data_IF_894230265385
#
_entry.id   IF_894230265385
#
_cell.length_a   1.000
_cell.length_b   1.000
_cell.length_c   1.000
_cell.angle_alpha   90.00
_cell.angle_beta   90.00
_cell.angle_gamma   90.00
#
_symmetry.space_group_name_H-M   'P 1'
#
loop_
_entity.id
_entity.type
_entity.pdbx_description
1 polymer ?
#
# COMPACT_ATOMS: atom_id res chain seq x y z
N UNK A 1 -4.30 28.51 -17.69
CA UNK A 1 -5.13 28.45 -16.68
C UNK A 1 -4.85 28.89 -15.92
N UNK A 2 -5.07 29.86 -15.00
CA UNK A 2 -4.46 30.48 -13.65
C UNK A 2 -5.38 29.33 -12.78
N UNK A 3 -4.58 29.06 -11.53
CA UNK A 3 -5.27 28.40 -10.07
C UNK A 3 -6.08 29.86 -9.55
N UNK A 4 -5.63 30.62 -9.49
CA UNK A 4 -6.14 31.73 -9.13
C UNK A 4 -7.73 32.13 -9.38
N UNK A 5 -7.70 31.36 -10.74
CA UNK A 5 -8.90 31.90 -11.21
C UNK A 5 -10.25 30.61 -11.14
N UNK A 6 -9.83 30.14 -10.95
CA UNK A 6 -9.95 28.30 -10.43
C UNK A 6 -10.75 28.98 -9.17
N UNK A 7 -10.13 29.42 -8.34
CA UNK A 7 -10.37 29.29 -6.44
C UNK A 7 -11.57 30.46 -6.45
N UNK A 8 -10.82 31.64 -7.68
CA UNK A 8 -12.45 32.53 -7.46
C UNK A 8 -13.90 32.34 -7.81
N UNK A 9 -13.73 31.48 -8.89
CA UNK A 9 -14.65 30.85 -9.51
C UNK A 9 -15.76 29.98 -8.32
N UNK A 10 -14.91 29.38 -7.53
CA UNK A 10 -15.47 28.71 -6.51
C UNK A 10 -15.89 29.08 -5.52
N UNK A 11 -15.02 30.58 -5.01
CA UNK A 11 -15.72 31.51 -4.09
C UNK A 11 -16.72 32.19 -4.82
N UNK A 12 -17.33 32.55 -5.93
CA UNK A 12 -18.47 33.49 -6.47
C UNK A 12 -19.72 32.96 -6.78
N UNK A 13 -19.78 31.49 -6.90
CA UNK A 13 -20.82 30.78 -6.85
C UNK A 13 -21.85 30.34 -5.50
N UNK A 14 -22.46 31.20 -5.01
CA UNK A 14 -22.93 31.60 -3.78
C UNK A 14 -24.28 30.36 -3.63
N UNK A 15 -23.57 29.27 -2.68
CA UNK A 15 -24.13 28.62 -1.56
C UNK A 15 -23.33 28.34 -0.62
N UNK A 16 -23.39 28.52 1.02
CA UNK A 16 -23.47 28.37 1.81
C UNK A 16 -23.46 27.35 2.45
N UNK A 17 -22.89 25.66 1.30
CA UNK A 17 -23.00 24.89 1.66
C UNK A 17 -21.65 24.65 0.66
N UNK A 18 -20.78 24.63 0.86
CA UNK A 18 -19.02 23.91 0.04
C UNK A 18 -19.06 22.97 0.43
N UNK A 19 -19.83 21.98 -0.32
CA UNK A 19 -19.43 20.34 -0.19
C UNK A 19 -17.66 20.24 0.23
N UNK A 20 -17.26 19.72 0.93
CA UNK A 20 -15.96 19.44 1.21
C UNK A 20 -15.41 18.98 0.13
N UNK A 21 -16.24 17.74 -0.79
CA UNK A 21 -15.68 17.13 -2.00
C UNK A 21 -15.49 17.83 -3.77
N UNK A 22 -15.55 19.07 -3.38
CA UNK A 22 -15.55 20.38 -4.39
C UNK A 22 -14.12 21.11 -4.12
N UNK A 23 -13.95 21.38 -2.66
CA UNK A 23 -12.60 21.74 -2.59
C UNK A 23 -11.49 20.62 -2.84
N UNK A 24 -11.78 19.72 -2.39
CA UNK A 24 -10.61 17.95 -2.68
C UNK A 24 -10.02 18.07 -4.42
N UNK A 25 -11.14 18.37 -4.99
CA UNK A 25 -10.46 18.51 -6.96
C UNK A 25 -9.41 19.17 -6.67
N UNK A 26 -9.08 20.37 -5.90
CA UNK A 26 -8.29 21.38 -6.57
C UNK A 26 -6.68 20.79 -5.97
N UNK A 27 -5.50 20.22 -6.42
CA UNK A 27 -4.84 20.45 -5.59
C UNK A 27 -3.86 21.26 -5.32
N UNK A 28 -4.27 21.62 -3.69
CA UNK A 28 -3.90 22.47 -2.85
C UNK A 28 -1.65 22.91 -3.15
N UNK A 29 -0.80 21.27 -2.47
CA UNK A 29 0.23 21.28 -2.66
C UNK A 29 1.17 21.39 -4.39
N UNK A 30 1.98 21.81 -4.67
CA UNK A 30 2.50 21.55 -5.78
C UNK A 30 3.64 20.65 -6.12
N UNK A 31 4.90 20.55 -5.00
CA UNK A 31 5.62 19.40 -5.23
C UNK A 31 5.99 19.79 -3.14
N UNK A 32 6.68 18.27 -3.57
CA UNK A 32 7.17 17.88 -1.93
C UNK A 32 9.07 17.34 -2.19
N UNK A 33 9.34 17.92 -1.28
CA UNK A 33 10.60 17.18 -1.84
C UNK A 33 10.56 15.89 0.14
N UNK A 34 11.29 14.90 -0.51
CA UNK A 34 11.46 13.89 0.44
C UNK A 34 12.51 13.27 0.31
N UNK A 35 13.70 13.56 1.67
CA UNK A 35 15.35 13.03 1.07
C UNK A 35 15.95 13.75 -0.33
N UNK A 36 16.49 12.98 -0.87
CA UNK A 36 17.27 13.73 -2.33
C UNK A 36 16.00 13.62 -3.41
N UNK A 37 15.18 13.65 -3.15
CA UNK A 37 13.87 13.53 -4.42
C UNK A 37 12.97 14.65 -4.00
N UNK A 38 12.64 15.32 -5.23
CA UNK A 38 11.35 16.30 -5.73
C UNK A 38 10.28 15.13 -6.25
N UNK A 39 8.86 15.42 -5.56
CA UNK A 39 7.69 15.02 -6.24
C UNK A 39 6.81 16.09 -6.24
N UNK A 40 6.66 15.50 -7.62
CA UNK A 40 4.66 16.12 -7.74
C UNK A 40 3.82 15.15 -7.32
N UNK A 41 3.06 16.18 -6.14
CA UNK A 41 1.51 15.71 -5.78
C UNK A 41 0.65 15.56 -6.98
N UNK A 42 -0.48 14.28 -6.69
CA UNK A 42 -1.68 13.79 -7.54
C UNK A 42 -2.65 14.85 -7.13
N UNK A 43 -3.39 14.35 -5.75
CA UNK A 43 -4.24 15.18 -5.62
C UNK A 43 -4.08 15.83 -4.33
N UNK A 44 -5.42 16.40 -3.68
CA UNK A 44 -5.10 17.38 -1.94
C UNK A 44 -5.15 16.34 -1.67
N UNK A 45 -3.98 16.97 -0.89
CA UNK A 45 -4.16 15.98 1.18
C UNK A 45 -4.46 17.53 1.79
N UNK A 46 -5.15 17.27 3.25
CA UNK A 46 -5.24 18.06 4.27
C UNK A 46 -4.25 18.38 5.16
N UNK A 47 -2.87 18.68 4.69
CA UNK A 47 -1.98 19.27 5.19
C UNK A 47 -3.01 21.01 6.22
N UNK A 48 -2.12 20.86 6.94
CA UNK A 48 -2.61 22.15 8.02
C UNK A 48 -2.50 23.55 7.18
N UNK A 49 -3.08 24.11 7.27
CA UNK A 49 -3.53 25.46 6.06
C UNK A 49 -2.64 26.68 6.00
N UNK A 50 -1.56 26.30 6.81
CA UNK A 50 0.07 27.22 6.87
C UNK A 50 0.79 26.33 5.91
N UNK A 51 0.44 25.23 5.13
CA UNK A 51 1.21 24.97 4.24
C UNK A 51 0.43 24.72 2.65
N UNK A 52 -1.02 26.00 2.53
CA UNK A 52 -1.75 25.43 1.66
C UNK A 52 -1.24 26.41 0.68
N UNK A 53 -0.78 27.23 0.67
CA UNK A 53 0.16 28.00 -0.65
C UNK A 53 1.85 28.10 -0.94
N UNK A 54 2.60 26.75 0.12
CA UNK A 54 3.87 26.69 -0.56
C UNK A 54 3.99 25.72 -1.60
N UNK A 55 5.04 26.86 -2.39
CA UNK A 55 5.47 25.74 -3.69
C UNK A 55 5.56 24.56 -3.51
N UNK A 56 6.87 24.14 -2.43
CA UNK A 56 7.40 22.94 -2.25
C UNK A 56 7.41 23.16 -0.85
N UNK A 57 6.90 21.92 0.11
CA UNK A 57 6.83 21.09 1.02
C UNK A 57 7.73 20.24 1.40
N UNK A 58 9.16 20.68 2.71
CA UNK A 58 9.63 19.47 2.78
C UNK A 58 9.48 18.54 3.70
N UNK A 59 9.48 17.22 4.16
CA UNK A 59 9.42 15.97 4.33
C UNK A 59 10.09 15.33 4.79
N UNK A 60 10.69 15.01 6.17
CA UNK A 60 11.61 14.17 6.81
C UNK A 60 11.43 13.06 6.38
N UNK A 61 12.63 12.00 5.36
CA UNK A 61 12.34 10.95 4.99
C UNK A 61 12.24 9.76 6.13
N UNK A 62 12.62 10.25 7.66
CA UNK A 62 12.46 9.26 8.27
C UNK A 62 11.21 9.39 9.48
N UNK A 63 10.96 10.80 10.14
CA UNK A 63 9.95 11.02 11.08
C UNK A 63 8.42 11.43 9.92
N UNK A 64 8.23 11.42 8.92
CA UNK A 64 7.28 11.95 7.78
C UNK A 64 7.01 12.90 8.11
N UNK A 65 7.32 14.56 8.94
CA UNK A 65 7.45 15.54 9.46
C UNK A 65 7.44 16.61 8.57
N UNK A 66 6.22 17.58 8.30
CA UNK A 66 6.16 18.55 6.97
C UNK A 66 6.80 19.64 7.92
N UNK A 67 7.85 20.57 7.26
CA UNK A 67 8.40 21.45 7.03
C UNK A 67 8.29 22.63 6.03
N UNK A 68 7.82 23.72 6.31
CA UNK A 68 7.55 24.74 5.33
C UNK A 68 8.71 25.12 4.56
N UNK A 69 9.91 25.55 5.46
CA UNK A 69 11.12 26.11 4.78
C UNK A 69 12.31 24.94 5.06
N UNK A 70 13.50 25.35 3.76
CA UNK A 70 14.81 24.64 4.13
C UNK A 70 15.42 25.10 5.46
N UNK A 71 15.30 25.72 5.94
CA UNK A 71 15.74 26.26 7.36
C UNK A 71 15.00 25.35 8.43
N UNK A 72 13.84 25.33 8.39
CA UNK A 72 13.11 25.02 9.31
C UNK A 72 13.36 23.16 9.34
N UNK A 73 13.61 22.56 7.85
CA UNK A 73 13.78 21.07 7.76
C UNK A 73 15.65 20.92 8.46
N UNK A 74 16.70 21.53 7.81
CA UNK A 74 17.66 21.39 8.24
C UNK A 74 18.10 21.69 10.03
N UNK A 75 17.15 22.62 10.85
CA UNK A 75 17.13 22.14 11.73
C UNK A 75 16.36 21.66 12.50
N UNK A 76 15.38 20.52 11.87
CA UNK A 76 15.26 19.73 12.49
C UNK A 76 15.78 18.06 12.11
N UNK A 77 16.45 17.73 10.80
CA UNK A 77 17.00 17.36 10.51
C UNK A 77 18.33 17.22 12.11
N UNK A 78 18.97 18.56 11.90
CA UNK A 78 20.18 18.25 13.13
C UNK A 78 19.68 17.94 14.53
N UNK A 79 18.01 17.55 15.09
CA UNK A 79 17.64 17.45 16.45
C UNK A 79 17.32 15.87 16.16
N UNK A 80 15.99 15.54 15.21
CA UNK A 80 15.92 14.59 15.26
C UNK A 80 16.62 13.65 14.77
N UNK A 81 16.50 12.67 15.55
CA UNK A 81 16.92 10.92 16.16
C UNK A 81 16.85 9.59 15.37
N UNK A 82 15.52 9.73 14.71
CA UNK A 82 14.93 8.75 13.93
C UNK A 82 15.68 8.53 12.77
N UNK A 83 15.81 6.98 12.27
CA UNK A 83 16.66 6.87 11.53
C UNK A 83 16.02 5.30 10.75
N UNK A 84 14.93 5.00 10.95
CA UNK A 84 13.96 3.30 10.76
C UNK A 84 12.64 4.17 10.71
N UNK A 85 11.72 3.64 10.40
CA UNK A 85 10.30 3.91 10.83
C UNK A 85 9.94 3.11 12.56
N UNK A 86 9.21 4.04 13.00
CA UNK A 86 8.87 3.66 14.74
C UNK A 86 8.39 2.59 15.04
N UNK A 87 8.83 1.33 14.46
CA UNK A 87 7.61 0.26 14.62
C UNK A 87 8.44 -0.90 14.65
N UNK A 88 8.58 -2.11 15.07
CA UNK A 88 9.14 -3.56 15.18
C UNK A 88 9.57 -3.82 13.66
N UNK A 89 10.92 -4.08 13.53
CA UNK A 89 11.58 -4.75 12.40
C UNK A 89 11.18 -6.24 12.22
N UNK A 90 10.02 -6.69 11.35
CA UNK A 90 9.24 -8.18 11.63
C UNK A 90 10.10 -8.99 10.04
N UNK A 91 10.38 -7.72 9.18
CA UNK A 91 11.30 -9.14 8.17
C UNK A 91 12.54 -8.21 7.75
N UNK A 92 13.19 -9.06 7.57
CA UNK A 92 14.76 -8.33 7.01
C UNK A 92 15.32 -9.28 6.03
N UNK A 93 15.58 -8.86 4.75
CA UNK A 93 16.52 -9.39 3.78
C UNK A 93 17.13 -8.51 2.77
N UNK A 94 18.58 -9.11 3.51
CA UNK A 94 19.62 -8.30 2.52
C UNK A 94 18.91 -6.52 3.12
N UNK A 95 19.33 -5.61 1.88
CA UNK A 95 18.86 -4.28 2.18
C UNK A 95 17.06 -3.67 2.45
N UNK A 96 16.18 -4.73 2.51
CA UNK A 96 14.94 -4.86 2.26
C UNK A 96 14.07 -5.38 3.60
N UNK A 97 13.40 -4.25 4.51
CA UNK A 97 13.03 -4.95 5.72
C UNK A 97 11.59 -3.86 5.85
N UNK A 98 10.36 -4.65 6.38
CA UNK A 98 9.33 -4.50 6.55
C UNK A 98 9.03 -4.42 8.17
N UNK A 99 8.64 -2.75 8.77
CA UNK A 99 8.10 -2.61 10.34
C UNK A 99 7.10 -2.38 10.06
N UNK A 100 6.40 -3.35 11.27
CA UNK A 100 5.01 -3.10 12.10
C UNK A 100 4.85 -1.88 13.06
N UNK A 101 3.68 -1.06 12.45
CA UNK A 101 3.65 -0.08 13.55
C UNK A 101 2.05 0.31 13.60
N UNK A 102 1.91 -0.38 14.80
CA UNK A 102 0.65 -0.01 15.60
C UNK A 102 -0.03 1.55 15.19
N UNK A 103 -0.53 2.31 14.76
CA UNK A 103 -1.21 3.41 14.38
C UNK A 103 -1.47 3.98 16.09
N UNK A 104 -1.93 3.82 16.83
CA UNK A 104 -2.38 4.27 18.29
C UNK A 104 -1.09 4.29 18.78
N UNK A 105 -0.31 3.27 19.12
CA UNK A 105 1.24 3.50 19.39
C UNK A 105 1.74 5.11 19.20
N UNK A 106 1.33 5.17 17.47
CA UNK A 106 2.46 6.41 16.59
C UNK A 106 1.65 7.24 15.97
N UNK A 107 0.73 7.47 17.09
CA UNK A 107 -0.40 8.58 15.84
C UNK A 107 0.30 9.41 15.38
N UNK A 108 1.16 10.00 15.32
CA UNK A 108 1.92 11.67 14.81
C UNK A 108 2.31 10.55 13.31
N UNK A 109 3.76 9.77 13.76
CA UNK A 109 3.69 9.08 12.86
C UNK A 109 3.05 8.71 11.79
N UNK A 110 2.04 7.71 11.46
CA UNK A 110 1.13 7.19 11.29
C UNK A 110 -0.14 8.64 10.69
N UNK A 111 -0.26 9.27 10.95
CA UNK A 111 -0.85 10.56 10.62
C UNK A 111 -0.21 11.08 9.25
N UNK A 112 1.35 11.66 9.77
CA UNK A 112 1.88 11.89 9.00
C UNK A 112 2.20 11.62 7.47
N UNK A 113 2.01 9.94 7.50
CA UNK A 113 2.39 8.89 6.70
C UNK A 113 0.58 8.40 5.79
N UNK A 114 0.15 8.86 6.63
CA UNK A 114 -1.83 9.06 5.69
C UNK A 114 -1.50 10.68 4.91
N UNK A 115 -1.23 11.82 5.60
CA UNK A 115 -0.90 13.15 4.97
C UNK A 115 -0.23 12.77 3.68
N UNK A 116 0.79 12.39 3.53
CA UNK A 116 2.16 12.10 2.36
C UNK A 116 1.55 11.18 1.70
N UNK A 117 0.66 10.00 1.98
CA UNK A 117 -0.05 9.09 1.18
C UNK A 117 -1.39 9.86 -0.07
N UNK A 118 -2.00 10.42 1.05
CA UNK A 118 -3.46 11.30 0.29
C UNK A 118 -2.54 12.62 -0.82
N UNK A 119 -1.84 12.64 -0.71
CA UNK A 119 -1.00 13.35 -2.01
C UNK A 119 -1.03 12.55 -3.56
N UNK A 120 -1.48 11.17 -2.86
CA UNK A 120 -0.57 9.83 -4.10
C UNK A 120 -1.94 9.20 -3.85
N UNK A 121 -2.85 9.17 -3.48
CA UNK A 121 -4.21 8.39 -3.62
C UNK A 121 -5.54 9.11 -3.92
N UNK A 122 -6.42 9.01 -4.50
CA UNK A 122 -7.64 9.83 -4.92
C UNK A 122 -8.70 9.42 -3.56
N UNK A 123 -8.34 8.16 -3.59
CA UNK A 123 -9.97 7.69 -2.63
C UNK A 123 -8.99 7.23 -1.64
N UNK A 124 -8.45 8.48 -0.63
CA UNK A 124 -8.00 7.92 1.22
C UNK A 124 -9.57 8.73 1.79
N UNK A 125 -10.57 7.93 2.33
CA UNK A 125 -11.29 8.71 3.46
C UNK A 125 -10.67 8.85 4.78
N UNK A 126 -10.00 8.27 5.29
CA UNK A 126 -9.05 7.93 6.75
C UNK A 126 -7.65 8.35 6.80
N UNK A 127 -7.50 9.71 7.40
CA UNK A 127 -6.00 10.48 7.55
C UNK A 127 -5.52 10.96 8.99
N UNK A 128 -6.77 11.12 9.72
CA UNK A 128 -6.70 11.42 10.79
C UNK A 128 -6.81 10.09 12.11
N UNK A 129 -7.91 9.68 12.03
CA UNK A 129 -8.09 8.52 12.55
C UNK A 129 -7.24 7.32 12.60
N UNK A 130 -6.08 7.02 12.66
CA UNK A 130 -5.22 6.06 12.97
C UNK A 130 -5.49 4.83 13.01
N UNK A 131 -5.91 4.96 14.79
CA UNK A 131 -6.21 3.74 16.00
C UNK A 131 -6.50 2.15 15.71
N UNK A 132 -7.50 2.16 14.70
CA UNK A 132 -7.68 1.34 14.08
C UNK A 132 -6.86 0.18 13.02
N UNK A 133 -5.59 1.10 12.91
CA UNK A 133 -4.87 0.90 11.65
C UNK A 133 -3.36 -0.16 12.37
N UNK A 134 -2.95 -1.12 11.29
CA UNK A 134 -1.64 -1.26 11.83
C UNK A 134 -1.01 -0.86 10.04
N UNK A 135 0.00 -0.87 10.13
CA UNK A 135 1.23 -0.13 9.20
C UNK A 135 1.86 -0.67 8.80
N UNK A 136 2.35 -1.15 7.86
CA UNK A 136 3.34 -2.05 7.40
C UNK A 136 4.05 -1.24 6.22
N UNK A 137 5.32 -1.03 6.80
CA UNK A 137 6.36 -0.17 6.21
C UNK A 137 7.43 -0.77 5.38
N UNK A 138 7.70 -0.36 4.33
CA UNK A 138 8.67 -1.53 3.54
C UNK A 138 9.80 -0.51 3.44
N UNK A 139 11.04 -0.87 3.69
CA UNK A 139 12.10 0.13 3.64
C UNK A 139 13.14 -0.40 2.78
N UNK A 140 14.13 0.52 2.69
CA UNK A 140 15.73 0.07 2.01
C UNK A 140 16.51 0.56 2.74
N UNK A 141 17.66 -0.24 3.30
CA UNK A 141 18.36 0.37 3.91
C UNK A 141 19.69 0.66 3.32
N UNK A 142 20.44 1.87 3.64
CA UNK A 142 21.35 1.97 3.11
C UNK A 142 22.74 2.58 4.02
N UNK A 143 23.83 3.32 3.71
CA UNK A 143 25.08 4.31 4.61
C UNK A 143 24.40 4.96 6.10
N UNK A 144 23.39 5.69 4.69
CA UNK A 144 22.83 6.90 5.87
C UNK A 144 21.51 6.71 6.51
N UNK A 145 20.67 5.24 6.47
CA UNK A 145 19.97 4.75 7.36
C UNK A 145 18.59 3.73 6.88
N UNK A 146 17.62 3.89 7.03
CA UNK A 146 16.03 3.03 6.36
C UNK A 146 15.41 3.57 5.92
N UNK A 147 15.04 3.74 4.24
CA UNK A 147 14.81 4.91 3.36
C UNK A 147 13.06 4.14 3.50
N UNK A 148 11.88 5.06 4.17
CA UNK A 148 10.73 4.56 3.29
C UNK A 148 10.51 4.38 1.86
N UNK A 149 10.27 3.19 1.27
CA UNK A 149 9.50 3.13 0.14
C UNK A 149 8.73 3.00 -0.36
N UNK A 150 7.13 2.66 0.64
CA UNK A 150 6.22 1.99 0.80
C UNK A 150 5.43 1.61 1.72
N UNK A 151 4.19 1.34 2.03
CA UNK A 151 3.63 0.94 2.58
C UNK A 151 2.24 0.00 2.26
N UNK A 152 1.52 -0.81 3.14
CA UNK A 152 0.28 -0.96 3.18
C UNK A 152 -0.18 -0.40 4.42
N UNK A 153 -1.30 -0.11 4.75
CA UNK A 153 -2.24 -0.26 5.64
C UNK A 153 -2.83 -1.47 5.76
N UNK A 154 -3.39 -1.65 7.01
CA UNK A 154 -4.25 -3.06 7.58
C UNK A 154 -5.29 -2.43 8.84
N UNK A 155 -6.13 -3.11 8.57
CA UNK A 155 -7.75 -3.17 10.12
C UNK A 155 -7.07 -3.70 11.12
N UNK A 156 -7.33 -3.75 12.42
CA UNK A 156 -6.82 -4.55 13.09
C UNK A 156 -8.02 -5.72 13.35
N UNK A 157 -9.19 -5.28 12.93
CA UNK A 157 -10.14 -6.36 12.91
C UNK A 157 -10.93 -5.60 11.67
N UNK A 158 -11.38 -6.19 10.68
CA UNK A 158 -11.91 -5.97 9.12
C UNK A 158 -13.18 -7.12 8.97
N UNK A 159 -14.34 -6.52 9.03
CA UNK A 159 -15.97 -6.87 9.25
C UNK A 159 -15.28 -8.08 7.61
N UNK A 160 -15.41 -7.47 6.56
CA UNK A 160 -14.83 -8.42 5.32
C UNK A 160 -13.74 -8.92 4.84
N UNK A 161 -12.84 -9.13 6.14
CA UNK A 161 -11.37 -9.72 6.14
C UNK A 161 -10.35 -9.45 5.02
N UNK A 162 -10.60 -8.10 5.11
CA UNK A 162 -9.78 -7.46 4.16
C UNK A 162 -8.43 -7.81 4.52
N UNK A 163 -7.15 -7.77 3.68
CA UNK A 163 -5.84 -7.89 4.18
C UNK A 163 -4.91 -6.31 4.43
N UNK A 164 -5.91 -6.07 3.58
CA UNK A 164 -5.04 -4.52 3.05
C UNK A 164 -6.35 -3.44 2.70
N UNK A 165 -5.84 -2.15 3.53
CA UNK A 165 -6.78 -1.12 3.11
C UNK A 165 -6.26 -0.12 2.14
N UNK A 166 -5.13 0.45 2.29
CA UNK A 166 -4.24 1.08 1.69
C UNK A 166 -3.23 0.36 1.27
N UNK A 167 -3.07 0.87 -0.18
CA UNK A 167 -1.52 0.85 -0.77
C UNK A 167 -0.62 1.59 -1.37
N UNK A 168 0.72 2.03 -0.87
CA UNK A 168 1.29 2.64 -1.84
C UNK A 168 3.16 2.55 -1.67
N UNK A 169 3.17 2.98 -3.07
CA UNK A 169 4.62 2.31 -3.60
C UNK A 169 4.75 4.32 -3.57
N UNK A 170 5.68 5.22 -2.68
CA UNK A 170 5.81 6.50 -2.72
C UNK A 170 6.18 6.46 -4.74
N UNK A 171 5.92 7.66 -5.38
CA UNK A 171 6.40 7.76 -6.65
C UNK A 171 8.05 7.81 -7.19
N UNK A 172 8.76 8.26 -6.71
CA UNK A 172 10.25 7.73 -7.01
C UNK A 172 10.71 6.85 -7.07
N UNK A 173 9.91 5.75 -6.53
CA UNK A 173 10.12 4.22 -6.38
C UNK A 173 9.31 3.39 -7.28
N UNK A 174 8.10 3.65 -8.11
CA UNK A 174 7.09 3.08 -8.47
C UNK A 174 8.05 2.57 -9.59
N UNK A 175 7.37 1.43 -10.29
CA UNK A 175 7.63 1.19 -11.63
C UNK A 175 9.01 0.04 -11.31
N UNK A 176 9.05 -0.57 -9.98
CA UNK A 176 10.97 -0.95 -9.76
C UNK A 176 10.62 -2.30 -9.02
N UNK A 177 9.00 -3.01 -8.92
CA UNK A 177 8.64 -4.03 -7.99
C UNK A 177 8.25 -3.99 -7.18
N UNK A 178 8.70 -3.32 -6.19
CA UNK A 178 7.80 -2.42 -4.64
C UNK A 178 6.45 -2.80 -4.77
N UNK A 179 5.69 -2.42 -5.43
CA UNK A 179 4.55 -2.85 -4.97
C UNK A 179 3.92 -4.04 -5.22
N UNK A 180 4.59 -4.85 -6.07
CA UNK A 180 4.73 -6.58 -5.53
C UNK A 180 4.89 -7.32 -4.77
N UNK A 181 6.06 -6.31 -4.18
CA UNK A 181 6.35 -6.88 -2.67
C UNK A 181 5.91 -6.70 -1.62
N UNK A 182 5.12 -5.33 -1.76
CA UNK A 182 3.84 -5.27 -1.16
C UNK A 182 2.72 -5.84 -0.86
N UNK A 183 2.40 -6.40 -1.63
CA UNK A 183 1.27 -6.70 -1.94
C UNK A 183 1.45 -8.46 -1.70
N UNK A 184 2.88 -9.25 -1.94
CA UNK A 184 3.28 -10.35 -1.52
C UNK A 184 3.15 -10.07 -0.19
N UNK A 185 3.85 -9.62 0.74
CA UNK A 185 3.94 -9.54 1.98
C UNK A 185 2.68 -9.40 3.08
N UNK A 186 1.61 -8.76 2.12
CA UNK A 186 0.73 -8.88 3.08
C UNK A 186 -0.30 -9.97 2.86
N UNK A 187 -0.16 -10.64 2.07
CA UNK A 187 -0.23 -12.59 1.74
C UNK A 187 0.41 -13.60 2.33
N UNK A 188 1.50 -13.34 2.67
CA UNK A 188 2.74 -13.88 3.47
C UNK A 188 2.25 -13.44 5.33
N UNK A 189 1.79 -12.56 5.51
CA UNK A 189 0.63 -12.25 6.75
C UNK A 189 -0.60 -13.17 6.93
N UNK A 190 -1.09 -12.95 5.89
CA UNK A 190 -2.70 -14.00 5.84
C UNK A 190 -2.33 -15.21 5.86
N UNK A 191 -1.23 -15.70 5.77
CA UNK A 191 -0.88 -17.06 5.49
C UNK A 191 -0.41 -17.46 6.87
N UNK A 192 0.08 -16.55 7.68
CA UNK A 192 0.62 -17.14 9.21
C UNK A 192 -0.70 -17.08 9.57
N UNK A 193 -1.37 -15.89 9.70
CA UNK A 193 -3.15 -16.00 10.14
C UNK A 193 -3.96 -17.31 10.00
N UNK A 194 -3.75 -18.07 8.43
CA UNK A 194 -4.43 -19.04 8.37
C UNK A 194 -5.59 -18.58 8.14
N UNK A 195 -5.71 -17.32 7.26
CA UNK A 195 -7.00 -16.66 6.64
C UNK A 195 -6.82 -16.05 5.33
N UNK A 196 -7.92 -16.37 4.54
CA UNK A 196 -7.96 -15.84 3.09
C UNK A 196 -7.73 -14.50 3.40
N UNK A 197 -7.58 -13.26 2.40
CA UNK A 197 -7.59 -12.04 2.45
C UNK A 197 -7.88 -11.43 0.93
N UNK A 198 -8.59 -10.30 0.76
CA UNK A 198 -8.51 -9.29 -0.49
C UNK A 198 -8.06 -8.30 0.00
N UNK A 199 -7.79 -7.51 -1.03
CA UNK A 199 -7.67 -6.16 -0.70
C UNK A 199 -8.95 -5.11 -0.62
N UNK A 200 -9.56 -4.41 0.26
CA UNK A 200 -10.20 -3.32 0.21
C UNK A 200 -10.76 -2.40 -1.42
N UNK A 201 -12.51 -2.53 -1.44
CA UNK A 201 -12.53 -2.33 -2.73
C UNK A 201 -12.93 -0.53 -2.82
N UNK A 202 -13.35 0.01 -3.72
CA UNK A 202 -12.93 -0.10 -4.62
C UNK A 202 -11.35 0.00 -4.85
N UNK A 203 -10.40 -0.76 -5.48
CA UNK A 203 -8.69 -0.30 -6.06
C UNK A 203 -8.84 0.79 -6.74
N UNK A 204 -7.44 1.57 -6.55
CA UNK A 204 -6.96 2.44 -7.90
C UNK A 204 -7.05 1.24 -9.26
N UNK A 205 -6.80 2.14 -10.56
CA UNK A 205 -6.67 1.26 -11.58
C UNK A 205 -5.30 0.60 -11.32
N UNK A 206 -4.23 1.20 -10.45
CA UNK A 206 -2.87 1.02 -10.82
C UNK A 206 -2.36 -0.30 -9.59
N UNK A 207 -3.90 -0.07 -8.54
CA UNK A 207 -4.12 -0.99 -8.01
C UNK A 207 -3.96 -2.39 -8.15
N UNK A 208 -5.33 -2.46 -9.56
CA UNK A 208 -6.20 -3.57 -9.92
C UNK A 208 -5.38 -4.02 -10.82
N UNK A 209 -4.34 -3.43 -11.78
CA UNK A 209 -3.05 -3.77 -12.50
C UNK A 209 -2.27 -4.30 -11.76
N UNK A 210 -1.55 -3.85 -10.63
CA UNK A 210 -0.66 -4.77 -9.77
C UNK A 210 -1.05 -5.69 -9.32
N UNK A 211 -2.48 -6.23 -8.76
CA UNK A 211 -2.84 -7.15 -8.06
C UNK A 211 -3.73 -8.55 -8.92
N UNK A 212 -3.71 -8.05 -10.22
CA UNK A 212 -4.34 -9.25 -11.09
C UNK A 212 -3.04 -9.76 -12.04
N UNK A 213 -2.02 -8.61 -11.53
CA UNK A 213 -0.26 -9.32 -12.28
C UNK A 213 0.02 -10.29 -11.45
N UNK A 214 -0.18 -10.00 -10.03
CA UNK A 214 0.64 -10.74 -8.79
C UNK A 214 -0.45 -11.71 -8.69
N UNK A 215 -1.66 -12.09 -9.05
CA UNK A 215 -2.67 -13.30 -8.83
C UNK A 215 -1.94 -14.07 -10.06
N UNK A 216 -2.02 -13.40 -10.82
CA UNK A 216 -1.53 -14.55 -11.94
C UNK A 216 -0.18 -14.97 -12.20
N UNK A 217 0.32 -15.00 -11.70
CA UNK A 217 1.82 -15.17 -11.64
C UNK A 217 2.14 -16.30 -10.20
N UNK A 218 1.53 -15.81 -9.24
CA UNK A 218 1.09 -16.84 -8.23
C UNK A 218 0.52 -17.93 -8.52
N UNK A 219 -0.67 -17.88 -9.01
CA UNK A 219 -1.57 -19.11 -9.50
C UNK A 219 -0.81 -19.87 -10.36
N UNK A 220 -0.60 -18.93 -11.65
CA UNK A 220 0.53 -20.21 -12.82
C UNK A 220 1.59 -20.44 -12.00
N UNK A 221 2.46 -20.19 -10.75
CA UNK A 221 3.63 -20.74 -10.70
C UNK A 221 3.23 -22.08 -9.79
N UNK A 222 2.10 -21.96 -8.86
CA UNK A 222 1.40 -23.42 -8.05
C UNK A 222 0.85 -23.83 -9.44
N UNK A 223 0.26 -23.67 -10.43
CA UNK A 223 -0.11 -24.66 -10.97
C UNK A 223 0.89 -25.38 -11.62
N UNK A 224 2.10 -24.63 -12.26
CA UNK A 224 2.99 -25.74 -13.10
C UNK A 224 3.53 -26.51 -12.35
N UNK A 225 3.70 -26.04 -10.98
CA UNK A 225 4.11 -26.79 -10.15
C UNK A 225 3.79 -28.24 -9.71
N UNK A 226 2.17 -28.23 -9.23
CA UNK A 226 1.99 -29.14 -9.10
C UNK A 226 1.39 -30.09 -9.33
N UNK A 227 1.71 -31.46 -9.15
CA UNK A 227 1.47 -32.61 -9.63
C UNK A 227 -0.11 -33.09 -9.63
N UNK A 228 -1.11 -33.53 -10.52
CA UNK A 228 -2.36 -33.77 -10.01
C UNK A 228 -3.70 -32.46 -10.52
N UNK A 229 -4.79 -33.21 -10.04
CA UNK A 229 -6.01 -32.35 -10.20
C UNK A 229 -5.87 -31.41 -8.96
N UNK A 230 -5.98 -30.14 -9.08
CA UNK A 230 -5.92 -28.95 -7.96
C UNK A 230 -7.50 -28.06 -8.11
N UNK A 231 -8.01 -28.12 -6.90
CA UNK A 231 -9.23 -27.42 -6.81
C UNK A 231 -9.04 -26.07 -6.35
N UNK A 232 -10.45 -25.11 -6.33
CA UNK A 232 -9.79 -23.98 -6.07
C UNK A 232 -9.83 -23.64 -4.56
N UNK A 233 -10.21 -24.63 -3.79
CA UNK A 233 -10.11 -24.58 -2.38
C UNK A 233 -8.49 -24.74 -1.99
N UNK A 234 -7.83 -25.63 -2.61
CA UNK A 234 -6.78 -26.09 -1.91
C UNK A 234 -5.89 -24.79 -2.63
N UNK A 235 -6.12 -24.45 -3.78
CA UNK A 235 -5.49 -22.66 -4.30
C UNK A 235 -5.74 -21.68 -3.06
N UNK A 236 -6.57 -21.60 -2.39
CA UNK A 236 -6.85 -20.55 -1.73
C UNK A 236 -5.96 -21.16 -0.27
N UNK A 237 -5.96 -22.00 0.46
CA UNK A 237 -5.20 -22.42 1.44
C UNK A 237 -3.72 -21.80 1.27
N UNK A 238 -3.42 -22.64 0.11
CA UNK A 238 -1.53 -22.44 -0.35
C UNK A 238 -1.48 -20.85 -0.22
N UNK A 239 -2.35 -20.07 -0.61
CA UNK A 239 -2.16 -18.62 -1.65
C UNK A 239 -2.79 -17.68 -0.65
N UNK A 240 -3.81 -18.23 0.70
CA UNK A 240 -4.57 -17.29 1.09
C UNK A 240 -5.02 -15.92 -0.12
N UNK A 241 -5.70 -16.32 -0.92
CA UNK A 241 -6.19 -15.84 -1.86
C UNK A 241 -7.59 -15.91 -1.70
N UNK A 242 -8.81 -15.01 -1.77
CA UNK A 242 -10.30 -15.58 -1.53
C UNK A 242 -10.38 -16.28 -2.84
N UNK A 243 -10.83 -17.52 -2.97
CA UNK A 243 -11.72 -18.29 -4.00
C UNK A 243 -12.25 -17.15 -5.32
N UNK A 244 -13.10 -15.95 -4.46
CA UNK A 244 -13.64 -15.44 -5.81
C UNK A 244 -12.43 -14.89 -6.26
N UNK A 245 -10.89 -13.87 -6.07
CA UNK A 245 -9.92 -13.62 -6.40
C UNK A 245 -9.38 -14.91 -7.58
N UNK A 246 -9.53 -15.94 -7.36
CA UNK A 246 -8.60 -17.43 -8.06
C UNK A 246 -9.63 -17.47 -9.00
N UNK A 247 -11.03 -17.63 -8.87
CA UNK A 247 -11.71 -17.67 -9.81
C UNK A 247 -11.78 -16.54 -10.54
N UNK A 248 -11.94 -15.46 -10.70
CA UNK A 248 -12.16 -14.37 -11.93
C UNK A 248 -10.62 -14.43 -12.31
N UNK A 249 -9.41 -14.35 -11.29
CA UNK A 249 -7.92 -14.61 -12.18
C UNK A 249 -8.29 -15.81 -13.42
N UNK A 250 -8.50 -17.11 -12.63
CA UNK A 250 -8.33 -18.22 -13.86
C UNK A 250 -9.61 -18.00 -15.30
N UNK A 251 -10.50 -17.47 -14.90
CA UNK A 251 -11.07 -17.12 -16.33
C UNK A 251 -10.14 -16.13 -16.71
N UNK A 252 -10.31 -14.80 -16.36
CA UNK A 252 -9.57 -14.08 -17.08
C UNK A 252 -8.13 -14.45 -18.03
N UNK A 253 -7.40 -15.28 -17.00
CA UNK A 253 -6.33 -16.47 -18.08
C UNK A 253 -6.82 -17.44 -18.72
N UNK A 254 -8.55 -17.69 -18.80
CA UNK A 254 -8.69 -19.02 -19.75
C UNK A 254 -8.04 -20.38 -18.93
N UNK A 255 -8.02 -20.33 -17.96
CA UNK A 255 -7.34 -21.46 -17.58
C UNK A 255 -8.69 -21.55 -16.51
N UNK A 256 -10.07 -21.82 -16.71
CA UNK A 256 -11.06 -22.59 -15.38
C UNK A 256 -11.92 -22.72 -16.58
N UNK A 257 -13.07 -23.98 -16.57
CA UNK A 257 -14.12 -24.42 -17.25
C UNK A 257 -14.75 -24.76 -15.79
N UNK A 258 -16.62 -24.76 -16.00
CA UNK A 258 -17.25 -25.00 -15.49
C UNK A 258 -17.77 -26.15 -15.91
N UNK A 259 -17.63 -27.16 -15.63
CA UNK A 259 -18.21 -28.87 -16.14
C UNK A 259 -19.29 -29.63 -15.12
N UNK A 260 -19.88 -29.63 -15.49
CA UNK A 260 -21.16 -30.76 -14.16
C UNK A 260 -21.20 -30.52 -12.88
N UNK A 261 -21.35 -29.52 -12.90
CA UNK A 261 -21.16 -28.47 -11.74
C UNK A 261 -19.58 -28.08 -10.54
N UNK A 262 -18.75 -28.79 -11.54
CA UNK A 262 -17.36 -28.44 -11.00
C UNK A 262 -16.97 -27.50 -11.65
N UNK A 263 -15.39 -27.10 -11.12
CA UNK A 263 -14.72 -25.97 -11.56
C UNK A 263 -13.49 -27.12 -12.09
N UNK A 264 -12.99 -26.98 -13.11
CA UNK A 264 -11.81 -27.86 -14.15
C UNK A 264 -10.89 -26.88 -14.37
N UNK A 265 -9.61 -26.93 -13.68
CA UNK A 265 -7.98 -26.05 -13.70
C UNK A 265 -7.66 -26.64 -15.11
N UNK A 266 -7.51 -26.32 -16.37
CA UNK A 266 -6.58 -26.60 -17.43
C UNK A 266 -5.53 -25.68 -18.03
N UNK A 267 -4.45 -25.90 -17.50
CA UNK A 267 -3.09 -25.37 -17.96
C UNK A 267 -3.23 -25.31 -19.75
N UNK A 268 -2.63 -23.91 -19.51
CA UNK A 268 -2.42 -24.31 -21.74
C UNK A 268 -0.86 -23.42 -21.78
N UNK A 269 -0.13 -24.13 -22.76
CA UNK A 269 1.01 -23.77 -23.72
C UNK A 269 1.02 -22.65 -23.34
N UNK A 270 0.27 -21.43 -23.67
CA UNK A 270 0.30 -19.80 -23.67
C UNK A 270 0.76 -19.65 -21.93
N UNK A 271 0.01 -20.36 -21.00
CA UNK A 271 0.44 -20.04 -19.62
C UNK A 271 2.07 -20.57 -19.12
N UNK A 272 2.01 -21.68 -19.69
CA UNK A 272 3.83 -22.47 -19.49
C UNK A 272 5.00 -21.20 -20.22
N UNK A 273 4.21 -21.23 -21.26
CA UNK A 273 5.73 -19.84 -21.90
C UNK A 273 5.46 -18.70 -21.36
N UNK A 274 4.82 -17.96 -20.76
CA UNK A 274 4.43 -17.04 -20.23
C UNK A 274 5.14 -16.95 -18.64
N UNK A 275 5.22 -18.29 -18.13
CA UNK A 275 5.63 -18.77 -16.58
C UNK A 275 7.22 -18.41 -16.93
N UNK A 276 7.38 -19.32 -17.56
CA UNK A 276 9.55 -19.58 -18.05
C UNK A 276 9.51 -17.79 -18.58
N UNK A 277 9.13 -17.45 -19.33
CA UNK A 277 9.67 -15.83 -19.65
C UNK A 277 9.95 -15.02 -18.49
N UNK A 278 8.67 -15.22 -17.19
CA UNK A 278 8.92 -14.60 -15.70
C UNK A 278 10.20 -15.07 -15.27
N UNK A 279 10.42 -16.39 -15.65
CA UNK A 279 11.55 -16.97 -14.12
C UNK A 279 12.95 -16.63 -14.56
N UNK A 280 12.92 -15.92 -15.98
CA UNK A 280 13.78 -15.64 -16.55
C UNK A 280 14.41 -14.17 -15.88
N UNK A 281 13.83 -13.04 -15.33
CA UNK A 281 13.66 -12.07 -15.02
C UNK A 281 14.18 -11.91 -13.43
N UNK A 282 14.53 -12.87 -13.06
CA UNK A 282 15.48 -12.91 -11.93
C UNK A 282 14.60 -11.78 -10.48
N UNK A 283 13.41 -11.97 -10.44
CA UNK A 283 13.00 -10.82 -9.55
C UNK A 283 13.10 -10.64 -8.23
N UNK A 284 13.35 -10.13 -7.54
CA UNK A 284 13.04 -10.39 -5.86
C UNK A 284 11.82 -10.89 -5.44
N UNK A 285 11.91 -11.57 -4.09
CA UNK A 285 10.53 -12.36 -3.99
C UNK A 285 10.73 -12.24 -2.22
N UNK A 286 9.78 -12.25 -1.53
CA UNK A 286 9.76 -12.34 -0.35
C UNK A 286 9.89 -13.86 0.31
N UNK A 287 10.82 -13.89 1.24
CA UNK A 287 11.20 -15.29 1.63
C UNK A 287 10.25 -15.55 3.09
N UNK A 288 9.36 -16.66 3.19
CA UNK A 288 8.63 -16.56 4.52
C UNK A 288 9.45 -16.74 5.55
N UNK A 289 10.71 -17.42 5.07
CA UNK A 289 11.69 -18.16 6.77
C UNK A 289 12.15 -16.59 6.62
N UNK A 290 12.05 -15.24 6.75
CA UNK A 290 12.37 -14.11 7.25
C UNK A 290 11.24 -13.56 7.95
N UNK A 291 10.35 -13.76 7.54
CA UNK A 291 8.87 -13.56 8.65
C UNK A 291 8.95 -13.64 9.89
N UNK A 292 9.80 -13.18 11.08
CA UNK A 292 9.67 -12.87 12.08
C UNK A 292 8.26 -12.25 12.86
N UNK A 293 7.10 -12.53 12.75
CA UNK A 293 5.90 -12.28 12.90
C UNK A 293 4.96 -13.29 14.14
N UNK A 294 4.31 -12.73 14.65
CA UNK A 294 3.18 -13.63 15.48
C UNK A 294 1.80 -12.46 15.25
N UNK A 295 1.00 -13.02 14.68
CA UNK A 295 -0.55 -12.39 14.63
C UNK A 295 -0.82 -11.58 16.02
N UNK A 296 -0.88 -10.08 16.33
CA UNK A 296 -0.91 -9.51 17.01
C UNK A 296 -2.72 -9.51 18.10
N UNK A 297 -2.63 -9.97 19.08
CA UNK A 297 -4.20 -9.94 19.73
C UNK A 297 -4.44 -8.48 20.45
N UNK A 298 -5.56 -8.25 20.03
CA UNK A 298 -6.73 -7.24 20.71
C UNK A 298 -6.75 -7.15 21.73
N UNK A 299 -7.51 -6.39 22.62
CA UNK A 299 -8.13 -6.23 23.74
C UNK A 299 -9.85 -5.77 23.13
N UNK A 300 -10.78 -5.41 23.53
CA UNK A 300 -11.89 -4.86 22.98
C UNK A 300 -11.45 -3.45 23.12
N UNK A 301 -10.92 -3.27 24.23
CA UNK A 301 -10.45 -1.31 23.85
C UNK A 301 -9.16 -1.16 23.39
N UNK A 302 -8.47 -1.75 22.69
CA UNK A 302 -7.85 -1.58 21.64
C UNK A 302 -8.81 -1.56 20.40
N UNK A 303 -9.85 -1.73 20.04
CA UNK A 303 -10.34 -2.14 18.79
C UNK A 303 -11.56 -0.80 18.78
N UNK A 304 -11.79 -0.31 19.56
CA UNK A 304 -12.98 0.86 19.76
C UNK A 304 -12.71 2.00 19.19
N UNK A 305 -13.21 2.44 18.15
CA UNK A 305 -13.06 3.57 17.29
C UNK A 305 -13.57 4.95 18.51
N UNK A 306 -12.73 5.50 18.61
CA UNK A 306 -13.01 6.92 19.42
C UNK A 306 -13.22 8.14 18.59
#
# INVERSE_FOLDING_TARGET
FSKEREIEKLRTSGSMTQNPHEVARVKNLNRIQMGRHDVETWYFSAYPEKYCYQDLLYICEFCLEPLGTKKMFERHRAKCTLMHPPGNEIYRKDDLSFFEIDGRKQRRWCRNLCLLSKLFLDHKTLYYDVDPFLFYAMTKTDTHGVHLVGYFSKEKQSNEDYNLACILTLPQYQRLGYGKLLIAFSYELSKVEKKTGSPEKPLSDLGLLSYRSYWAEVLIEHLVHYRGDITVAELADMTAFTQEDIIHTLQALHLIKYYRGQFIICLTEKALAAYEKSQAKQRVTIDPLKLDWTPPRFTSSQLRWL
#
